data_IF_009530282677
#
_entry.id   IF_009530282677
#
_cell.length_a   1.000
_cell.length_b   1.000
_cell.length_c   1.000
_cell.angle_alpha   90.00
_cell.angle_beta   90.00
_cell.angle_gamma   90.00
#
_symmetry.space_group_name_H-M   'P 1'
#
loop_
_entity.id
_entity.type
_entity.pdbx_description
1 polymer ?
#
# COMPACT_ATOMS: atom_id res chain seq x y z
N UNK A 1 -23.23 7.54 11.48
CA UNK A 1 -22.95 7.61 12.69
C UNK A 1 -21.29 6.85 13.02
N UNK A 2 -20.86 7.39 13.74
CA UNK A 2 -19.25 6.49 14.14
C UNK A 2 -19.37 5.21 15.29
N UNK A 3 -19.26 4.20 14.71
CA UNK A 3 -19.04 3.33 15.29
C UNK A 3 -17.83 2.72 15.80
N UNK A 4 -17.94 3.07 16.87
CA UNK A 4 -16.09 1.85 17.69
C UNK A 4 -16.28 0.95 18.64
N UNK A 5 -15.82 -0.17 18.41
CA UNK A 5 -16.23 -1.40 19.19
C UNK A 5 -15.23 -1.89 20.43
N UNK A 6 -16.01 -1.65 21.72
CA UNK A 6 -15.53 -1.46 22.60
C UNK A 6 -14.10 -2.07 22.85
N UNK A 7 -13.56 -3.21 22.55
CA UNK A 7 -12.70 -3.64 22.65
C UNK A 7 -11.59 -3.18 21.30
N UNK A 8 -11.82 -1.93 20.71
CA UNK A 8 -10.80 -1.06 19.67
C UNK A 8 -10.08 -0.11 20.72
N UNK A 9 -9.11 0.08 20.04
CA UNK A 9 -8.24 1.80 20.34
C UNK A 9 -8.15 2.43 19.61
N UNK A 10 -8.46 3.96 20.00
CA UNK A 10 -8.66 5.12 19.48
C UNK A 10 -7.97 5.67 20.03
N UNK A 11 -6.67 6.54 19.40
CA UNK A 11 -6.16 7.51 20.35
C UNK A 11 -6.58 8.80 19.82
N UNK A 12 -5.73 9.47 20.99
CA UNK A 12 -6.57 10.98 21.11
C UNK A 12 -5.75 11.43 19.90
N UNK A 13 -6.82 12.61 19.22
CA UNK A 13 -6.42 13.54 18.54
C UNK A 13 -7.05 12.47 16.93
N UNK A 14 -7.30 11.45 16.88
CA UNK A 14 -7.67 10.68 15.63
C UNK A 14 -9.10 11.50 15.19
N UNK A 15 -9.22 11.69 14.24
CA UNK A 15 -10.51 12.44 13.36
C UNK A 15 -11.12 11.02 12.66
N UNK A 16 -12.27 10.87 12.81
CA UNK A 16 -12.88 9.46 12.48
C UNK A 16 -13.89 10.35 11.67
N UNK A 17 -14.13 10.56 10.32
CA UNK A 17 -15.22 10.94 9.37
C UNK A 17 -16.68 10.09 9.80
N UNK A 18 -17.65 10.49 9.33
CA UNK A 18 -19.01 10.19 9.30
C UNK A 18 -19.12 8.65 8.87
N UNK A 19 -20.46 7.93 9.77
CA UNK A 19 -20.01 6.20 9.24
C UNK A 19 -19.09 5.49 8.86
N UNK A 20 -17.50 6.10 9.80
CA UNK A 20 -16.68 5.13 10.02
C UNK A 20 -17.14 4.13 10.99
N UNK A 21 -16.89 2.23 10.85
CA UNK A 21 -16.80 1.68 11.84
C UNK A 21 -15.25 1.10 11.97
N UNK A 22 -15.50 0.97 13.13
CA UNK A 22 -13.42 0.78 13.87
C UNK A 22 -13.87 -0.82 14.76
N UNK A 23 -13.66 -2.01 14.11
CA UNK A 23 -13.85 -3.19 14.24
C UNK A 23 -13.12 -3.91 15.67
N UNK A 24 -13.51 -5.35 16.15
CA UNK A 24 -12.64 -5.75 17.44
C UNK A 24 -10.92 -5.48 17.14
N UNK A 25 -10.71 -4.94 18.19
CA UNK A 25 -9.23 -5.25 18.26
C UNK A 25 -8.60 -4.25 17.46
N UNK A 26 -9.08 -3.70 16.75
CA UNK A 26 -8.31 -2.75 16.08
C UNK A 26 -7.48 -1.61 16.56
N UNK A 27 -6.53 -0.79 15.94
CA UNK A 27 -5.70 -0.05 16.53
C UNK A 27 -5.28 1.71 16.14
N UNK A 28 -6.17 2.48 15.85
CA UNK A 28 -6.05 3.51 14.93
C UNK A 28 -5.52 4.85 15.87
N UNK A 29 -4.40 5.31 15.24
CA UNK A 29 -3.85 6.71 15.60
C UNK A 29 -2.33 6.10 16.32
N UNK A 30 -1.88 5.45 16.50
CA UNK A 30 -0.78 4.90 17.33
C UNK A 30 0.45 5.37 16.57
N UNK A 31 1.61 5.70 17.80
CA UNK A 31 2.43 6.94 17.52
C UNK A 31 3.55 5.17 17.18
N UNK A 32 4.18 5.64 16.53
CA UNK A 32 5.07 4.24 15.82
C UNK A 32 6.22 4.42 17.35
N UNK A 33 6.60 2.73 17.65
CA UNK A 33 7.56 2.65 18.51
C UNK A 33 8.90 2.15 17.75
N UNK A 34 10.01 3.45 18.20
CA UNK A 34 11.11 3.67 17.18
C UNK A 34 12.10 2.42 18.34
N UNK A 35 12.93 1.63 17.84
CA UNK A 35 14.25 1.26 18.07
C UNK A 35 15.42 2.15 18.80
N UNK A 36 15.82 1.92 19.60
CA UNK A 36 16.91 2.52 20.09
C UNK A 36 17.84 3.27 19.31
N UNK A 37 18.22 2.51 17.94
CA UNK A 37 19.75 2.54 17.19
C UNK A 37 18.50 3.19 15.36
N UNK A 38 17.24 3.34 15.99
CA UNK A 38 16.36 4.02 14.95
C UNK A 38 17.08 5.76 14.85
N UNK A 39 17.00 5.65 13.63
CA UNK A 39 16.89 7.06 12.88
C UNK A 39 16.36 8.13 12.20
N UNK A 40 15.06 7.13 12.56
CA UNK A 40 13.82 8.30 12.38
C UNK A 40 13.54 9.84 13.13
N UNK A 41 12.98 10.71 12.93
CA UNK A 41 13.07 11.60 14.01
C UNK A 41 11.71 10.90 15.07
N UNK A 42 12.06 11.53 16.21
CA UNK A 42 11.04 11.15 17.69
C UNK A 42 10.25 12.08 17.85
N UNK A 43 9.69 12.67 17.23
CA UNK A 43 8.97 13.89 17.24
C UNK A 43 7.56 12.77 16.86
N UNK A 44 6.43 13.44 17.94
CA UNK A 44 5.45 12.78 17.52
C UNK A 44 4.39 13.26 16.30
N UNK A 45 3.81 11.95 15.66
CA UNK A 45 3.22 12.52 14.38
C UNK A 45 2.27 13.28 14.70
N UNK A 46 1.41 13.66 13.61
CA UNK A 46 -0.13 14.05 13.54
C UNK A 46 -1.21 13.22 13.49
N UNK A 47 -2.17 13.88 14.01
CA UNK A 47 -3.43 12.72 13.88
C UNK A 47 -3.32 11.99 12.81
N UNK A 48 -4.23 10.64 12.78
CA UNK A 48 -4.53 9.92 11.92
C UNK A 48 -5.95 10.78 11.94
N UNK A 49 -5.96 10.37 10.29
CA UNK A 49 -7.26 11.18 9.57
C UNK A 49 -8.36 9.93 8.99
N UNK A 50 -9.38 9.80 9.36
CA UNK A 50 -10.02 8.07 8.70
C UNK A 50 -11.24 8.92 7.98
N UNK A 51 -11.33 8.66 6.55
CA UNK A 51 -12.67 9.70 5.78
C UNK A 51 -14.13 8.37 5.94
N UNK A 52 -14.76 9.39 5.56
CA UNK A 52 -16.65 8.89 5.74
C UNK A 52 -17.13 7.24 5.31
N UNK A 53 -17.34 6.93 5.81
CA UNK A 53 -18.13 5.16 5.39
C UNK A 53 -16.81 4.28 5.29
N UNK A 54 -15.53 4.32 5.85
CA UNK A 54 -14.37 3.53 5.79
C UNK A 54 -14.99 2.59 7.11
N UNK A 55 -14.21 1.11 6.99
CA UNK A 55 -14.01 0.04 7.72
C UNK A 55 -12.88 0.02 7.94
N UNK A 56 -12.05 0.27 9.37
CA UNK A 56 -11.42 -0.63 10.12
C UNK A 56 -11.13 -1.94 10.79
N UNK A 57 -11.05 -3.09 9.45
CA UNK A 57 -11.72 -3.98 10.58
C UNK A 57 -10.94 -4.90 11.43
N UNK A 58 -11.50 -6.00 12.15
CA UNK A 58 -10.93 -6.69 12.93
C UNK A 58 -9.10 -7.04 13.43
N UNK A 59 -8.32 -6.52 14.02
CA UNK A 59 -7.11 -6.28 14.71
C UNK A 59 -6.11 -5.73 13.34
N UNK A 60 -6.86 -4.85 12.52
CA UNK A 60 -6.27 -3.87 11.81
C UNK A 60 -5.28 -2.95 12.69
N UNK A 61 -3.91 -2.30 11.92
CA UNK A 61 -3.29 -1.19 12.76
C UNK A 61 -3.11 -0.01 11.57
N UNK A 62 -3.86 0.98 11.92
CA UNK A 62 -3.46 2.25 11.09
C UNK A 62 -2.27 3.06 11.89
N UNK A 63 -1.34 3.87 11.88
CA UNK A 63 -0.39 4.99 12.36
C UNK A 63 -0.61 6.01 12.65
N UNK A 64 -0.59 6.91 13.40
CA UNK A 64 -0.47 8.27 13.58
C UNK A 64 0.60 8.89 12.35
N UNK A 65 -0.22 10.46 11.82
CA UNK A 65 0.21 10.69 10.35
C UNK A 65 0.17 10.11 9.44
N UNK A 66 -0.94 9.00 9.33
CA UNK A 66 -1.66 8.82 7.88
C UNK A 66 -2.98 9.18 7.97
N UNK A 67 -3.18 9.47 6.55
CA UNK A 67 -4.68 9.59 6.06
C UNK A 67 -5.25 8.99 5.11
N UNK A 68 -6.30 7.96 5.34
CA UNK A 68 -7.49 7.03 4.81
C UNK A 68 -8.35 7.55 4.24
N UNK A 69 -8.70 7.81 2.68
CA UNK A 69 -10.00 8.40 2.35
C UNK A 69 -11.48 7.86 2.69
N UNK A 70 -12.38 8.29 2.13
CA UNK A 70 -13.87 7.57 2.10
C UNK A 70 -14.06 6.27 1.20
N UNK A 71 -15.01 5.52 1.91
CA UNK A 71 -15.27 4.32 1.65
C UNK A 71 -14.38 3.13 1.62
N UNK A 72 -13.28 3.50 2.16
CA UNK A 72 -12.13 2.42 2.21
C UNK A 72 -12.37 1.04 2.95
N UNK A 73 -11.33 -0.11 3.00
CA UNK A 73 -11.45 -0.94 3.87
C UNK A 73 -10.02 -1.35 4.22
N UNK A 74 -10.14 -0.97 5.13
CA UNK A 74 -8.48 -1.78 6.10
C UNK A 74 -9.01 -3.17 6.83
N UNK A 75 -8.54 -3.87 5.84
CA UNK A 75 -9.26 -5.42 6.22
C UNK A 75 -8.49 -6.35 7.83
N UNK A 76 -9.13 -7.34 7.95
CA UNK A 76 -8.69 -7.77 9.01
C UNK A 76 -7.01 -8.03 9.42
N UNK A 77 -6.23 -7.61 10.11
CA UNK A 77 -4.91 -7.54 10.59
C UNK A 77 -3.95 -7.07 9.59
N UNK A 78 -4.78 -6.21 9.04
CA UNK A 78 -3.60 -5.06 7.91
C UNK A 78 -3.87 -3.91 8.68
N UNK A 79 -1.90 -3.61 8.21
CA UNK A 79 -1.17 -2.65 9.19
C UNK A 79 -0.64 -1.58 7.67
N UNK A 80 -1.16 -0.17 8.25
CA UNK A 80 -1.08 1.12 7.48
C UNK A 80 0.05 1.71 8.34
N UNK A 81 1.47 1.71 8.03
CA UNK A 81 2.28 2.58 8.96
C UNK A 81 2.07 4.12 8.69
N UNK A 82 3.09 4.21 9.32
CA UNK A 82 2.81 6.17 9.83
C UNK A 82 3.10 6.81 8.21
N UNK A 83 2.82 7.93 8.10
CA UNK A 83 2.88 8.85 7.02
C UNK A 83 2.15 8.30 5.78
N UNK A 84 1.38 7.07 5.85
CA UNK A 84 0.71 6.76 4.63
C UNK A 84 -0.78 7.55 3.76
N UNK A 85 -0.61 7.71 2.76
CA UNK A 85 -1.84 8.67 2.30
C UNK A 85 -2.82 7.49 1.61
N UNK A 86 -4.10 7.57 1.73
CA UNK A 86 -4.56 6.38 1.41
C UNK A 86 -5.86 7.23 -0.03
N UNK A 87 -6.27 6.98 -0.61
CA UNK A 87 -7.44 7.99 -1.34
C UNK A 87 -8.46 7.28 -1.70
N UNK A 88 -9.23 7.56 -1.54
CA UNK A 88 -11.07 7.29 -1.51
C UNK A 88 -10.90 5.47 -1.86
N UNK A 89 -11.98 4.83 -1.61
CA UNK A 89 -13.07 3.40 -2.44
C UNK A 89 -11.33 2.88 -2.00
N UNK A 90 -10.68 2.59 -1.61
CA UNK A 90 -8.76 1.53 -1.56
C UNK A 90 -9.69 0.40 -0.37
N UNK A 91 -9.22 -0.50 -1.15
CA UNK A 91 -8.93 -1.57 -0.25
C UNK A 91 -7.99 -2.39 0.19
N UNK A 92 -7.21 -2.11 1.65
CA UNK A 92 -6.18 -2.86 1.93
C UNK A 92 -6.82 -4.08 2.31
N UNK A 93 -6.06 -5.27 1.65
CA UNK A 93 -6.76 -6.57 1.89
C UNK A 93 -5.97 -7.37 2.90
N UNK A 94 -6.80 -8.43 3.94
CA UNK A 94 -6.36 -8.79 5.23
C UNK A 94 -4.34 -9.14 4.83
N UNK A 95 -4.20 -8.73 6.50
CA UNK A 95 -3.13 -8.75 6.43
C UNK A 95 -1.75 -8.59 5.76
N UNK A 96 -2.35 -7.56 4.95
CA UNK A 96 -1.28 -6.41 3.86
C UNK A 96 -0.89 -5.71 4.86
N UNK A 97 0.48 -5.18 4.42
CA UNK A 97 1.30 -4.66 5.15
C UNK A 97 1.27 -3.42 3.82
N UNK A 98 1.32 -2.02 4.38
CA UNK A 98 1.75 -0.69 3.61
C UNK A 98 2.25 0.00 4.64
N UNK A 99 3.97 0.07 3.97
CA UNK A 99 4.91 0.84 5.05
C UNK A 99 4.91 2.41 4.63
N UNK A 100 5.73 3.08 5.60
CA UNK A 100 5.41 4.27 5.49
C UNK A 100 5.86 5.02 4.79
N UNK A 101 5.26 6.36 4.82
CA UNK A 101 6.10 7.56 3.31
C UNK A 101 5.42 6.94 1.84
N UNK A 102 4.24 6.46 2.36
CA UNK A 102 3.92 5.87 0.64
C UNK A 102 2.24 6.48 0.40
N UNK A 103 2.28 6.53 -0.66
CA UNK A 103 0.88 6.89 -1.51
C UNK A 103 0.15 5.70 -2.22
N UNK A 104 -1.16 5.83 -2.34
CA UNK A 104 -1.95 5.34 -2.30
C UNK A 104 -3.08 5.25 -3.45
N UNK A 105 -3.16 5.58 -4.54
CA UNK A 105 -4.19 6.03 -5.49
C UNK A 105 -5.48 5.75 -5.01
N UNK A 106 -6.69 6.54 -5.13
CA UNK A 106 -7.98 5.89 -5.30
C UNK A 106 -8.34 5.03 -6.10
N UNK A 107 -9.63 3.83 -5.86
CA UNK A 107 -10.14 2.91 -5.86
C UNK A 107 -8.58 1.74 -6.33
N UNK A 108 -7.78 2.10 -5.43
CA UNK A 108 -6.35 0.32 -5.65
C UNK A 108 -7.06 -0.51 -4.84
N UNK A 109 -7.10 -1.45 -4.84
CA UNK A 109 -6.70 -2.83 -4.68
C UNK A 109 -5.85 -3.49 -4.41
N UNK A 110 -5.24 -3.72 -3.19
CA UNK A 110 -4.23 -4.31 -2.62
C UNK A 110 -5.03 -5.79 -1.57
N UNK A 111 -4.60 -7.05 -2.19
CA UNK A 111 -4.80 -7.96 -1.88
C UNK A 111 -4.26 -8.59 -0.77
N UNK A 112 -4.46 -9.91 0.16
CA UNK A 112 -4.65 -10.07 1.02
C UNK A 112 -2.70 -10.49 1.10
N UNK A 113 -2.24 -10.31 2.36
CA UNK A 113 -0.45 -10.60 2.45
C UNK A 113 0.14 -9.97 1.32
N UNK A 114 -0.17 -9.09 0.76
CA UNK A 114 0.78 -8.37 -0.13
C UNK A 114 1.53 -7.36 0.76
N UNK A 115 2.73 -6.68 0.60
CA UNK A 115 3.96 -5.95 1.14
C UNK A 115 3.74 -4.95 0.28
N UNK A 116 3.60 -3.92 0.64
CA UNK A 116 3.75 -2.30 -0.28
C UNK A 116 5.36 -1.77 0.84
N UNK A 117 6.23 -1.59 0.25
CA UNK A 117 7.21 -1.16 0.95
C UNK A 117 7.64 0.31 1.05
N UNK A 118 8.27 0.89 2.28
CA UNK A 118 8.06 2.38 2.12
C UNK A 118 8.49 3.19 0.86
N UNK A 119 8.72 4.38 1.06
CA UNK A 119 8.62 5.29 -0.42
C UNK A 119 8.07 4.89 -1.50
N UNK A 120 6.87 3.81 -1.64
CA UNK A 120 5.95 3.16 -2.88
C UNK A 120 5.36 4.95 -3.42
N UNK A 121 4.47 4.80 -4.26
CA UNK A 121 3.93 5.52 -5.21
C UNK A 121 2.87 4.42 -6.00
N UNK A 122 1.88 4.20 -5.80
CA UNK A 122 0.87 3.60 -5.86
C UNK A 122 -0.17 4.93 -6.84
N UNK A 123 -0.94 4.63 -7.77
CA UNK A 123 -1.58 5.82 -8.82
C UNK A 123 -2.86 4.88 -8.59
N UNK A 124 -4.08 5.58 -9.21
CA UNK A 124 -5.50 5.53 -8.71
C UNK A 124 -5.68 4.04 -9.95
N UNK A 125 -6.85 3.18 -9.43
CA UNK A 125 -7.26 2.16 -9.94
C UNK A 125 -6.11 0.51 -10.08
N UNK A 126 -4.85 0.84 -9.44
CA UNK A 126 -3.99 0.18 -9.50
C UNK A 126 -5.05 -1.69 -8.65
N UNK A 127 -4.12 -2.64 -9.25
CA UNK A 127 -4.45 -4.00 -8.39
C UNK A 127 -3.00 -4.79 -8.08
N UNK A 128 -3.20 -4.94 -6.93
CA UNK A 128 -2.11 -5.72 -6.63
C UNK A 128 -2.89 -7.34 -5.62
N UNK A 129 -2.12 -8.06 -6.06
CA UNK A 129 -2.77 -9.55 -6.53
C UNK A 129 -1.99 -10.45 -4.63
N UNK A 130 -2.82 -10.92 -4.32
CA UNK A 130 -2.32 -11.80 -2.69
C UNK A 130 -0.62 -11.84 -3.06
N UNK A 131 -0.13 -11.48 -1.84
CA UNK A 131 1.63 -12.29 -1.74
C UNK A 131 2.53 -11.31 -2.57
N UNK A 132 1.80 -10.16 -3.17
CA UNK A 132 3.22 -9.54 -4.17
C UNK A 132 4.30 -8.58 -2.95
N UNK A 133 5.57 -9.05 -3.13
CA UNK A 133 6.34 -8.34 -2.47
C UNK A 133 6.83 -7.16 -2.95
N UNK A 134 7.25 -5.98 -2.43
CA UNK A 134 7.86 -4.85 -3.25
C UNK A 134 9.22 -4.56 -2.31
N UNK A 135 10.35 -4.30 -2.68
CA UNK A 135 11.23 -3.77 -1.94
C UNK A 135 11.82 -2.22 -2.82
N UNK A 136 12.98 -1.57 -1.55
CA UNK A 136 12.74 -0.55 -1.56
C UNK A 136 14.21 0.02 -1.81
N UNK A 137 14.98 -1.09 -1.60
CA UNK A 137 16.67 -0.53 -1.44
C UNK A 137 18.02 -1.87 -1.80
N UNK A 138 18.33 -1.92 -2.77
CA UNK A 138 19.19 -3.01 -3.03
C UNK A 138 20.67 -3.41 -2.60
N UNK A 139 20.96 -2.76 -0.94
CA UNK A 139 22.12 -2.84 -0.51
C UNK A 139 22.31 -3.38 0.76
N UNK A 140 20.60 -3.47 0.98
CA UNK A 140 19.85 -4.46 2.41
C UNK A 140 20.92 -3.87 3.58
N UNK A 141 21.27 -2.36 3.71
CA UNK A 141 21.29 -1.89 5.32
C UNK A 141 23.10 -2.07 5.24
N UNK A 142 24.20 -2.56 4.37
CA UNK A 142 25.48 -2.71 4.20
C UNK A 142 25.99 -1.51 3.85
N UNK A 143 25.44 -0.52 3.85
CA UNK A 143 26.11 1.24 3.40
C UNK A 143 25.41 2.48 4.17
N UNK A 144 25.99 3.25 4.78
CA UNK A 144 25.66 4.27 4.89
C UNK A 144 24.94 5.19 3.90
N UNK A 145 25.06 4.92 3.19
CA UNK A 145 24.08 5.72 2.22
C UNK A 145 23.05 4.84 1.77
N UNK A 146 22.46 4.21 2.46
CA UNK A 146 21.31 3.01 2.34
C UNK A 146 20.00 4.05 2.21
N UNK A 147 20.24 5.21 3.05
CA UNK A 147 19.37 6.03 2.90
C UNK A 147 18.93 7.22 1.69
N UNK A 148 19.63 7.35 1.62
CA UNK A 148 19.59 7.96 0.06
C UNK A 148 19.30 7.04 -1.20
N UNK A 149 19.60 5.69 -1.25
CA UNK A 149 19.35 5.11 -1.91
C UNK A 149 17.63 4.23 -1.80
N UNK A 150 17.09 4.74 -0.90
CA UNK A 150 15.88 4.11 -0.38
C UNK A 150 15.06 4.48 -1.61
N UNK A 151 14.30 3.94 -2.38
CA UNK A 151 13.04 4.11 -3.66
C UNK A 151 12.35 2.84 -3.61
N UNK A 152 10.82 3.09 -3.43
CA UNK A 152 10.04 1.99 -3.74
C UNK A 152 9.19 1.94 -4.69
N UNK A 153 8.93 1.01 -5.83
CA UNK A 153 8.35 1.06 -6.85
C UNK A 153 7.21 1.94 -6.82
N UNK A 154 7.57 2.29 -8.03
CA UNK A 154 5.96 3.62 -8.69
C UNK A 154 5.31 2.37 -9.68
N UNK A 155 3.90 2.44 -9.44
CA UNK A 155 2.96 1.89 -10.14
C UNK A 155 2.00 2.45 -10.64
N UNK A 156 1.72 2.67 -11.61
CA UNK A 156 1.06 4.04 -12.71
C UNK A 156 -0.28 3.14 -12.98
N UNK A 157 -0.97 4.28 -12.90
CA UNK A 157 -2.78 4.08 -12.84
C UNK A 157 -3.15 2.72 -13.82
N UNK A 158 -4.32 1.76 -12.92
CA UNK A 158 -4.62 0.73 -14.03
C UNK A 158 -4.18 -0.16 -14.28
N UNK A 159 -2.11 -0.52 -13.93
CA UNK A 159 -1.64 -0.93 -13.45
C UNK A 159 -1.78 -2.24 -12.72
N UNK A 160 -1.35 -3.54 -13.03
CA UNK A 160 -2.16 -5.50 -12.09
C UNK A 160 -0.85 -5.98 -12.21
N UNK A 161 -0.71 -5.81 -10.67
CA UNK A 161 0.12 -6.97 -10.35
C UNK A 161 0.03 -8.45 -9.92
N UNK A 162 0.74 -9.50 -10.45
CA UNK A 162 -0.30 -10.89 -10.17
C UNK A 162 0.29 -11.44 -8.91
N UNK A 163 -0.31 -12.07 -8.38
CA UNK A 163 0.10 -12.95 -6.92
C UNK A 163 1.39 -13.66 -7.11
N UNK A 164 2.26 -12.93 -5.40
CA UNK A 164 3.52 -13.63 -5.70
C UNK A 164 4.64 -12.77 -6.40
N UNK A 165 4.17 -12.22 -7.15
CA UNK A 165 5.54 -11.20 -8.09
C UNK A 165 6.19 -10.19 -6.83
N UNK A 166 7.39 -10.03 -7.43
CA UNK A 166 8.12 -9.52 -6.64
C UNK A 166 8.98 -8.44 -7.41
N UNK A 167 8.39 -6.64 -6.79
CA UNK A 167 8.53 -5.45 -7.93
C UNK A 167 10.21 -5.14 -6.98
N UNK A 168 11.35 -4.98 -7.21
CA UNK A 168 12.71 -4.49 -7.22
C UNK A 168 12.60 -3.02 -6.48
N UNK A 169 13.41 -2.24 -6.06
CA UNK A 169 13.71 -1.42 -5.72
C UNK A 169 13.77 -0.37 -6.71
N UNK A 170 12.75 0.83 -6.71
CA UNK A 170 12.87 1.80 -8.01
C UNK A 170 11.85 1.69 -9.31
N UNK A 171 11.93 0.21 -9.55
CA UNK A 171 11.30 0.42 -10.78
C UNK A 171 9.75 1.15 -10.83
N UNK A 172 9.69 1.18 -11.92
CA UNK A 172 8.14 1.81 -12.32
C UNK A 172 7.35 0.85 -13.44
N UNK A 173 6.53 0.61 -13.13
CA UNK A 173 4.85 -0.12 -13.70
C UNK A 173 4.58 0.64 -14.37
N UNK A 174 4.64 0.72 -15.79
CA UNK A 174 4.15 1.60 -16.47
C UNK A 174 2.07 0.91 -16.28
N UNK A 175 1.56 2.80 -16.84
CA UNK A 175 -0.16 2.59 -17.06
C UNK A 175 -0.61 1.39 -18.07
N UNK A 176 -1.55 0.92 -17.26
CA UNK A 176 -2.42 -0.45 -17.68
C UNK A 176 -1.37 -1.37 -18.07
N UNK A 177 -0.04 -1.64 -17.79
CA UNK A 177 0.82 -3.01 -17.74
C UNK A 177 0.22 -4.14 -16.61
N UNK A 178 0.50 -5.18 -16.86
CA UNK A 178 0.48 -6.15 -16.45
C UNK A 178 2.00 -7.33 -16.06
N UNK A 179 1.62 -7.42 -14.45
CA UNK A 179 3.11 -8.43 -14.10
C UNK A 179 2.40 -9.24 -13.71
N UNK A 180 2.70 -10.30 -14.87
CA UNK A 180 2.12 -11.96 -14.49
C UNK A 180 2.79 -12.54 -12.90
N UNK A 181 2.08 -13.37 -12.40
CA UNK A 181 1.96 -13.94 -11.37
C UNK A 181 3.38 -14.63 -11.23
N UNK A 182 4.14 -14.71 -9.78
CA UNK A 182 5.39 -14.89 -9.47
C UNK A 182 6.63 -14.38 -10.62
N UNK A 183 6.37 -13.30 -11.18
CA UNK A 183 7.39 -12.27 -11.87
C UNK A 183 8.01 -11.59 -11.00
N UNK A 184 9.22 -11.72 -11.47
CA UNK A 184 10.44 -10.96 -10.47
C UNK A 184 10.83 -9.39 -11.43
N UNK A 185 10.50 -8.33 -11.21
CA UNK A 185 10.30 -6.77 -12.02
C UNK A 185 11.75 -6.61 -11.49
N UNK A 186 12.78 -6.54 -12.37
CA UNK A 186 14.17 -6.07 -12.02
C UNK A 186 14.00 -4.23 -12.75
N UNK A 187 13.64 -4.63 -13.83
CA UNK A 187 13.68 -3.08 -14.35
C UNK A 187 12.31 -2.64 -14.74
N UNK A 188 12.24 -1.25 -15.18
CA UNK A 188 11.08 -0.55 -15.40
C UNK A 188 10.11 -1.44 -16.79
N UNK A 189 8.75 -1.68 -16.46
CA UNK A 189 8.05 -1.82 -17.39
C UNK A 189 6.92 -1.04 -18.12
N UNK A 190 7.51 -0.72 -19.51
CA UNK A 190 6.77 0.23 -20.64
C UNK A 190 4.97 -0.12 -20.31
N UNK A 191 4.41 1.15 -20.17
CA UNK A 191 3.06 1.22 -20.37
C UNK A 191 2.25 0.14 -21.01
N UNK A 192 0.98 -0.74 -20.50
CA UNK A 192 0.09 -1.55 -21.25
C UNK A 192 1.11 -2.87 -22.02
N UNK A 193 2.51 -3.34 -21.39
CA UNK A 193 2.99 -4.48 -21.83
C UNK A 193 2.49 -5.59 -20.29
N UNK A 194 2.29 -6.73 -20.94
CA UNK A 194 2.04 -7.89 -20.14
C UNK A 194 4.01 -8.72 -20.17
N UNK A 195 4.39 -8.74 -19.06
CA UNK A 195 5.80 -9.24 -18.11
C UNK A 195 5.87 -10.56 -17.55
N UNK A 196 6.54 -11.71 -17.95
CA UNK A 196 6.49 -12.23 -17.28
C UNK A 196 8.12 -12.92 -16.84
N UNK A 197 8.23 -14.00 -15.53
CA UNK A 197 9.41 -14.82 -15.63
C UNK A 197 10.28 -14.08 -14.36
N UNK A 198 11.40 -14.57 -14.37
CA UNK A 198 12.62 -14.28 -13.29
C UNK A 198 13.57 -14.40 -14.37
N UNK A 199 14.30 -12.99 -14.32
CA UNK A 199 13.93 -12.11 -14.24
C UNK A 199 12.80 -11.78 -15.26
N UNK A 200 11.75 -11.06 -15.27
CA UNK A 200 10.91 -10.32 -15.99
C UNK A 200 11.22 -9.63 -17.12
N UNK A 201 10.55 -10.65 -18.31
CA UNK A 201 10.45 -10.01 -19.62
C UNK A 201 9.09 -9.96 -20.52
N UNK A 202 9.32 -8.48 -21.27
CA UNK A 202 8.17 -8.34 -21.98
C UNK A 202 7.74 -10.07 -23.00
N UNK A 203 6.28 -10.08 -22.86
CA UNK A 203 5.48 -11.18 -22.95
C UNK A 203 5.02 -10.90 -24.66
N UNK A 204 4.19 -9.92 -24.73
CA UNK A 204 3.33 -9.33 -25.08
C UNK A 204 2.78 -7.91 -24.66
N UNK A 205 1.73 -7.27 -25.39
CA UNK A 205 0.69 -6.14 -25.27
C UNK A 205 -0.40 -6.62 -24.51
N UNK A 206 -0.87 -5.83 -23.72
CA UNK A 206 -2.20 -6.23 -22.71
C UNK A 206 -3.12 -6.27 -23.95
N UNK A 207 -4.58 -6.84 -24.00
CA UNK A 207 -5.40 -7.21 -24.78
C UNK A 207 -6.52 -5.84 -24.56
N UNK A 208 -7.04 -5.10 -26.03
CA UNK A 208 -7.44 -4.07 -25.95
C UNK A 208 -9.04 -4.27 -25.15
N UNK A 209 -9.17 -5.46 -24.76
CA UNK A 209 -10.55 -5.43 -24.03
C UNK A 209 -10.40 -5.50 -22.68
N UNK A 210 -9.34 -5.94 -22.05
CA UNK A 210 -8.73 -5.40 -20.79
C UNK A 210 -8.14 -4.10 -20.14
N UNK A 211 -8.31 -3.13 -21.17
CA UNK A 211 -7.80 -1.72 -20.95
C UNK A 211 -9.05 -0.93 -20.39
N UNK A 212 -8.77 -0.31 -19.24
CA UNK A 212 -9.95 0.39 -18.82
C UNK A 212 -10.87 1.24 -19.83
N UNK A 213 -10.30 1.52 -20.85
CA UNK A 213 -10.93 3.01 -21.60
C UNK A 213 -11.89 2.08 -22.41
N UNK A 214 -11.76 0.80 -22.51
CA UNK A 214 -12.63 -0.13 -23.38
C UNK A 214 -13.68 -0.71 -22.48
N UNK A 215 -13.42 -0.91 -21.59
CA UNK A 215 -15.05 -1.61 -20.83
C UNK A 215 -14.69 -2.03 -19.27
N UNK A 216 -13.41 -1.44 -18.68
CA UNK A 216 -12.87 -2.09 -17.78
C UNK A 216 -13.79 -1.13 -16.30
#
# INVERSE_FOLDING_TARGET
MVEVHPTAVVHPGTVLGDDVRVLEHAVVGKQPTLGRKSTAKRDPLPATEIGAGTVISTGAIVFAGSSVGAGCIVGDQACVRERVSIGDDVVVGRGALVENDTTIGRGTRIQAEAYVTAYSTVEDDVFIAPCVGTTNVNVMGRTEKRKALMKGPTIRRGARVGGGAVLCPGVEIGEEAFVGAGAVVTKDVPPRKVVVGSPARVLRDVNADELRENGG
#
